data_IF_776278332914
#
_entry.id   IF_776278332914
#
_cell.length_a   1.000
_cell.length_b   1.000
_cell.length_c   1.000
_cell.angle_alpha   90.00
_cell.angle_beta   90.00
_cell.angle_gamma   90.00
#
_symmetry.space_group_name_H-M   'P 1'
#
loop_
_entity.id
_entity.type
_entity.pdbx_description
1 polymer ?
#
# COMPACT_ATOMS: atom_id res chain seq x y z
N UNK A 1 -9.61 -51.35 -15.24
CA UNK A 1 -9.91 -49.82 -14.78
C UNK A 1 -9.37 -49.39 -15.91
N UNK A 2 -9.98 -48.29 -16.58
CA UNK A 2 -9.58 -48.01 -17.31
C UNK A 2 -9.28 -46.41 -17.24
N UNK A 3 -8.24 -46.03 -17.20
CA UNK A 3 -7.87 -44.61 -16.89
C UNK A 3 -8.13 -43.72 -17.92
N UNK A 4 -9.03 -43.02 -17.45
CA UNK A 4 -9.33 -41.95 -18.27
C UNK A 4 -7.57 -40.45 -18.55
N UNK A 5 -7.27 -40.61 -19.26
CA UNK A 5 -6.48 -39.35 -19.90
C UNK A 5 -7.41 -38.09 -19.74
N UNK A 6 -7.58 -37.16 -19.22
CA UNK A 6 -8.33 -35.76 -19.65
C UNK A 6 -7.50 -35.38 -20.41
N UNK A 7 -7.87 -34.69 -21.52
CA UNK A 7 -6.88 -34.18 -22.13
C UNK A 7 -7.10 -32.88 -22.01
N UNK A 8 -5.71 -32.11 -21.78
CA UNK A 8 -5.83 -30.51 -21.57
C UNK A 8 -5.89 -29.68 -22.68
N UNK A 9 -7.15 -28.96 -22.76
CA UNK A 9 -7.12 -28.17 -23.88
C UNK A 9 -6.51 -26.60 -23.86
N UNK A 10 -5.30 -26.52 -24.41
CA UNK A 10 -4.83 -25.27 -24.61
C UNK A 10 -5.81 -24.22 -25.34
N UNK A 11 -5.80 -23.55 -24.32
CA UNK A 11 -6.82 -22.26 -25.61
C UNK A 11 -5.20 -21.23 -25.72
N UNK A 12 -5.82 -20.11 -26.21
CA UNK A 12 -4.95 -19.63 -27.38
C UNK A 12 -5.28 -18.18 -26.34
N UNK A 13 -3.95 -17.51 -25.91
CA UNK A 13 -4.40 -16.10 -25.79
C UNK A 13 -5.15 -15.21 -26.71
N UNK A 14 -6.23 -14.47 -26.00
CA UNK A 14 -6.65 -13.32 -26.76
C UNK A 14 -5.75 -12.53 -27.47
N UNK A 15 -4.83 -11.99 -26.38
CA UNK A 15 -3.35 -10.92 -26.69
C UNK A 15 -2.06 -11.94 -27.14
N UNK A 16 -1.83 -12.21 -28.53
CA UNK A 16 -0.60 -13.20 -28.35
C UNK A 16 0.43 -13.34 -27.56
N UNK A 17 0.86 -11.81 -27.32
CA UNK A 17 2.41 -11.75 -26.88
C UNK A 17 1.59 -10.94 -25.17
N UNK A 18 2.64 -11.33 -24.65
CA UNK A 18 2.35 -11.37 -23.06
C UNK A 18 2.57 -9.56 -22.35
N UNK A 19 3.53 -9.32 -23.25
CA UNK A 19 4.52 -7.70 -23.27
C UNK A 19 3.15 -6.90 -23.61
N UNK A 20 1.96 -7.17 -24.07
CA UNK A 20 0.96 -6.28 -24.99
C UNK A 20 -0.45 -6.33 -23.84
N UNK A 21 -0.50 -7.42 -22.69
CA UNK A 21 -1.34 -7.78 -22.21
C UNK A 21 -1.34 -6.20 -21.17
N UNK A 22 -2.52 -5.69 -20.32
CA UNK A 22 -2.82 -4.53 -19.89
C UNK A 22 -2.07 -5.03 -18.79
N UNK A 23 -2.31 -5.91 -17.83
CA UNK A 23 -1.57 -5.79 -16.64
C UNK A 23 0.41 -5.78 -16.75
N UNK A 24 0.47 -6.32 -18.11
CA UNK A 24 1.97 -6.21 -18.45
C UNK A 24 2.31 -4.96 -18.57
N UNK A 25 1.33 -3.50 -19.21
CA UNK A 25 1.83 -2.67 -19.47
C UNK A 25 1.56 -1.53 -18.79
N UNK A 26 0.37 -2.59 -17.48
CA UNK A 26 0.36 -1.18 -16.13
C UNK A 26 1.82 -1.37 -14.95
N UNK A 27 1.93 -2.72 -14.95
CA UNK A 27 2.70 -3.31 -14.22
C UNK A 27 4.71 -1.78 -14.58
N UNK A 28 4.60 -1.64 -15.65
CA UNK A 28 6.19 -0.97 -16.66
C UNK A 28 5.81 0.21 -15.83
N UNK A 29 4.46 1.08 -15.68
CA UNK A 29 4.17 1.93 -15.30
C UNK A 29 3.61 2.25 -13.97
N UNK A 30 4.12 1.09 -13.26
CA UNK A 30 3.61 1.01 -11.82
C UNK A 30 4.32 2.10 -10.93
N UNK A 31 4.95 2.54 -11.12
CA UNK A 31 5.78 3.68 -10.32
C UNK A 31 5.04 5.14 -10.53
N UNK A 32 4.32 5.54 -11.69
CA UNK A 32 3.99 6.94 -12.32
C UNK A 32 2.46 6.33 -11.19
N UNK A 33 1.81 5.42 -11.69
CA UNK A 33 0.67 4.99 -10.99
C UNK A 33 0.68 5.38 -9.27
N UNK A 34 1.71 4.64 -9.09
CA UNK A 34 1.39 5.08 -7.15
C UNK A 34 1.77 6.14 -6.83
N UNK A 35 2.50 7.20 -7.63
CA UNK A 35 2.55 8.50 -7.49
C UNK A 35 1.27 9.42 -7.43
N UNK A 36 0.41 9.04 -8.45
CA UNK A 36 -1.12 9.46 -9.03
C UNK A 36 -2.12 8.83 -8.06
N UNK A 37 -1.67 7.50 -7.43
CA UNK A 37 -2.75 6.98 -6.33
C UNK A 37 -2.67 8.03 -5.12
N UNK A 38 -0.96 8.29 -4.78
CA UNK A 38 -1.22 8.85 -3.78
C UNK A 38 -1.44 10.16 -3.38
N UNK A 39 -1.18 11.18 -4.28
CA UNK A 39 -1.71 11.97 -4.29
C UNK A 39 -3.51 12.21 -4.45
N UNK A 40 -3.83 11.36 -5.17
CA UNK A 40 -5.31 11.05 -4.99
C UNK A 40 -6.00 11.14 -4.00
N UNK A 41 -5.21 9.91 -3.10
CA UNK A 41 -5.43 9.50 -1.50
C UNK A 41 -5.95 10.21 -0.59
N UNK A 42 -4.66 11.55 -0.97
CA UNK A 42 -3.69 11.99 0.35
C UNK A 42 -5.03 13.25 -0.27
N UNK A 43 -5.18 14.01 -1.26
CA UNK A 43 -6.18 15.02 -1.59
C UNK A 43 -8.11 14.72 -1.38
N UNK A 44 -8.07 13.35 -1.16
CA UNK A 44 -9.56 12.62 -0.52
C UNK A 44 -9.32 12.84 1.04
N UNK A 45 -8.46 12.32 1.46
CA UNK A 45 -8.14 11.94 3.25
C UNK A 45 -8.37 13.71 3.62
N UNK A 46 -7.56 14.46 3.12
CA UNK A 46 -7.35 16.38 3.82
C UNK A 46 -8.68 16.96 3.29
N UNK A 47 -9.62 16.52 2.27
CA UNK A 47 -10.88 16.75 1.69
C UNK A 47 -11.79 16.43 2.89
N UNK A 48 -11.32 15.28 3.16
CA UNK A 48 -12.38 14.87 4.34
C UNK A 48 -12.29 15.13 6.21
N UNK A 49 -11.39 15.28 6.22
CA UNK A 49 -10.86 15.33 7.58
C UNK A 49 -10.00 16.53 8.04
N UNK A 50 -10.04 17.27 7.17
CA UNK A 50 -9.55 18.79 7.61
C UNK A 50 -9.49 19.11 8.57
N UNK A 51 -9.89 18.65 9.50
CA UNK A 51 -10.01 19.27 11.20
C UNK A 51 -9.50 18.44 12.06
N UNK A 52 -9.49 17.35 11.59
CA UNK A 52 -9.10 16.38 12.23
C UNK A 52 -7.88 15.09 12.13
N UNK A 53 -6.97 15.72 11.03
CA UNK A 53 -5.94 14.42 10.59
C UNK A 53 -5.06 13.80 12.15
N UNK A 54 -4.84 14.55 12.85
CA UNK A 54 -4.11 14.33 13.89
C UNK A 54 -4.92 13.14 15.04
N UNK A 55 -6.26 12.84 15.24
CA UNK A 55 -7.04 11.96 15.44
C UNK A 55 -6.85 11.10 14.54
N UNK A 56 -7.17 10.97 13.56
CA UNK A 56 -7.10 9.75 11.93
C UNK A 56 -5.82 9.14 12.21
N UNK A 57 -4.55 10.47 12.44
CA UNK A 57 -3.34 9.49 12.46
C UNK A 57 -2.64 8.33 13.55
N UNK A 58 -3.47 9.33 14.96
CA UNK A 58 -3.45 8.26 16.15
C UNK A 58 -4.30 7.42 16.18
N UNK A 59 -5.50 6.98 15.81
CA UNK A 59 -5.77 6.02 15.66
C UNK A 59 -5.34 5.19 14.98
N UNK A 60 -5.27 5.39 13.45
CA UNK A 60 -4.37 4.50 12.24
C UNK A 60 -3.06 3.55 12.99
N UNK A 61 -2.20 4.60 13.83
CA UNK A 61 -1.12 3.90 13.58
C UNK A 61 -1.33 3.10 15.52
N UNK A 62 -2.17 3.42 16.42
CA UNK A 62 -2.49 2.56 17.58
C UNK A 62 -3.18 1.15 16.80
N UNK A 63 -4.48 1.20 16.03
CA UNK A 63 -4.60 0.13 15.54
C UNK A 63 -3.68 -0.67 14.67
N UNK A 64 -3.08 -0.04 14.55
CA UNK A 64 -1.77 -0.79 13.28
C UNK A 64 -0.80 -1.23 14.09
N UNK A 65 -0.34 -0.46 15.29
CA UNK A 65 0.50 -1.13 16.65
C UNK A 65 0.25 -2.40 17.26
N UNK A 66 -1.67 -2.27 17.41
CA UNK A 66 -2.07 -3.69 18.09
C UNK A 66 -2.19 -4.48 16.99
N UNK A 67 -2.62 -4.66 15.79
CA UNK A 67 -2.19 -5.41 14.38
C UNK A 67 -0.89 -5.87 14.98
N UNK A 68 0.27 -5.36 14.67
CA UNK A 68 1.30 -5.70 14.75
C UNK A 68 2.26 -6.78 16.17
N UNK A 69 1.68 -6.35 17.01
CA UNK A 69 1.65 -7.23 18.46
C UNK A 69 0.60 -8.35 18.57
N UNK A 70 -0.62 -8.44 18.21
CA UNK A 70 -1.51 -9.28 18.47
C UNK A 70 -2.15 -10.48 17.40
N UNK A 71 -1.52 -10.02 16.52
CA UNK A 71 -1.99 -10.22 14.87
C UNK A 71 -1.13 -10.59 13.91
N UNK A 72 -0.04 -10.24 14.43
CA UNK A 72 0.97 -10.30 12.72
C UNK A 72 0.80 -11.18 11.85
N UNK A 73 1.03 -10.16 10.72
CA UNK A 73 0.95 -11.39 9.13
C UNK A 73 2.18 -11.89 8.51
N UNK A 74 1.84 -13.19 7.98
CA UNK A 74 3.06 -14.05 7.63
C UNK A 74 4.20 -13.34 6.52
N UNK A 75 3.19 -12.11 5.67
CA UNK A 75 4.21 -11.41 4.87
C UNK A 75 3.99 -9.99 5.34
N UNK A 76 4.58 -9.63 6.33
CA UNK A 76 4.71 -8.59 7.14
C UNK A 76 6.14 -8.11 7.29
N UNK A 77 6.86 -7.34 7.03
CA UNK A 77 8.17 -6.93 7.05
C UNK A 77 8.73 -6.79 8.00
N UNK A 78 10.33 -7.10 7.97
CA UNK A 78 10.97 -7.43 9.11
C UNK A 78 11.12 -5.69 9.84
N UNK A 79 10.48 -5.63 11.07
CA UNK A 79 10.67 -4.24 11.39
C UNK A 79 9.57 -3.75 11.50
N UNK A 80 8.47 -4.60 11.14
CA UNK A 80 7.04 -3.24 11.15
C UNK A 80 6.80 -2.66 12.39
N UNK A 81 6.84 -3.41 13.59
CA UNK A 81 6.82 -2.95 14.67
C UNK A 81 7.85 -1.51 15.25
N UNK A 82 8.53 -2.18 14.87
CA UNK A 82 9.36 -0.64 15.07
C UNK A 82 8.58 0.27 14.05
N UNK A 83 8.44 0.10 12.65
CA UNK A 83 8.19 1.20 11.72
C UNK A 83 7.08 1.59 12.65
N UNK A 84 6.45 1.46 12.59
CA UNK A 84 4.66 2.60 13.52
C UNK A 84 4.93 2.67 15.04
N UNK A 85 6.18 2.06 16.01
CA UNK A 85 6.64 2.83 16.95
C UNK A 85 7.25 4.51 16.83
N UNK A 86 7.68 3.98 15.66
CA UNK A 86 8.80 5.25 15.35
C UNK A 86 8.31 5.95 14.80
N UNK A 87 6.52 6.08 13.62
CA UNK A 87 5.64 7.09 13.01
C UNK A 87 4.85 7.56 14.68
N UNK A 88 4.53 6.59 15.71
CA UNK A 88 3.57 7.37 16.69
C UNK A 88 4.61 8.72 17.68
N UNK A 89 6.14 8.60 17.77
CA UNK A 89 7.04 9.10 17.93
C UNK A 89 6.51 10.52 17.35
N UNK A 90 7.10 10.26 15.80
CA UNK A 90 7.26 11.18 14.96
C UNK A 90 5.82 12.24 15.39
N UNK A 91 4.54 11.35 15.01
CA UNK A 91 3.51 11.96 15.45
C UNK A 91 3.40 13.36 16.82
N UNK A 92 3.74 12.75 17.74
CA UNK A 92 4.02 12.61 18.84
C UNK A 92 4.60 14.43 19.04
N UNK A 93 5.94 14.07 18.65
CA UNK A 93 7.15 15.45 17.94
C UNK A 93 6.13 16.91 17.05
N UNK A 94 5.37 16.12 16.25
CA UNK A 94 4.95 17.20 15.52
C UNK A 94 3.88 17.54 16.35
N UNK A 95 3.16 17.65 17.14
CA UNK A 95 2.21 18.42 18.17
C UNK A 95 2.99 19.53 18.82
N UNK A 96 4.07 19.75 18.91
CA UNK A 96 4.97 20.33 19.67
C UNK A 96 5.73 21.99 18.93
N UNK A 97 5.52 21.45 17.55
CA UNK A 97 6.29 22.03 16.14
C UNK A 97 5.02 23.13 15.43
N UNK A 98 5.69 24.43 15.14
CA UNK A 98 5.67 25.60 14.49
C UNK A 98 4.70 24.87 13.34
N UNK A 99 5.13 24.62 12.66
CA UNK A 99 4.75 23.70 11.41
C UNK A 99 3.98 22.18 11.54
N UNK A 100 3.28 22.20 12.58
CA UNK A 100 2.31 21.57 12.64
C UNK A 100 1.53 20.26 11.84
N UNK A 101 0.68 21.24 10.92
CA UNK A 101 -0.08 20.80 9.82
C UNK A 101 0.58 19.88 8.71
N UNK A 102 2.17 20.54 8.58
CA UNK A 102 2.94 20.00 7.56
C UNK A 102 3.84 19.13 7.85
N UNK A 103 4.42 18.96 9.29
CA UNK A 103 4.46 17.36 10.20
C UNK A 103 3.43 16.26 9.75
N UNK A 104 2.27 16.86 10.07
CA UNK A 104 1.29 15.75 9.68
C UNK A 104 0.77 15.15 8.78
N UNK A 105 0.62 16.19 7.39
CA UNK A 105 0.79 15.72 6.60
C UNK A 105 2.01 14.46 5.90
N UNK A 106 3.05 14.83 6.31
CA UNK A 106 4.49 14.47 6.17
C UNK A 106 4.26 12.99 6.88
N UNK A 107 3.46 12.31 8.08
CA UNK A 107 3.23 11.42 8.47
C UNK A 107 2.41 10.89 7.77
N UNK A 108 0.69 11.20 7.17
CA UNK A 108 0.28 10.93 6.45
C UNK A 108 0.42 10.53 4.78
N UNK A 109 1.60 11.30 4.57
CA UNK A 109 1.97 10.85 3.22
C UNK A 109 2.57 9.74 3.26
N UNK A 110 3.47 9.74 4.45
CA UNK A 110 4.23 7.96 4.27
C UNK A 110 3.48 6.61 4.78
N UNK A 111 2.17 7.09 5.35
CA UNK A 111 1.21 5.72 5.69
C UNK A 111 0.50 5.60 4.38
N UNK A 112 0.55 6.61 3.85
CA UNK A 112 -0.40 6.64 2.24
C UNK A 112 0.50 5.51 1.36
N UNK A 113 1.74 6.17 1.21
CA UNK A 113 2.67 5.33 0.25
C UNK A 113 3.29 4.00 0.76
N UNK A 114 3.65 3.66 2.13
CA UNK A 114 3.40 2.17 2.11
C UNK A 114 2.10 1.39 1.91
N UNK A 115 0.74 1.92 1.85
CA UNK A 115 -0.03 1.06 1.73
C UNK A 115 -0.35 0.95 0.59
N UNK A 116 -0.37 1.79 -0.34
CA UNK A 116 -0.16 2.01 -2.08
C UNK A 116 0.74 1.14 -2.75
N UNK A 117 2.46 1.02 -1.99
CA UNK A 117 3.10 -0.10 -2.64
C UNK A 117 3.33 -1.10 -2.17
N UNK A 118 2.25 -1.73 -0.82
CA UNK A 118 2.16 -2.72 -0.55
C UNK A 118 1.21 -3.64 -1.44
N UNK A 119 -0.19 -2.70 -1.59
CA UNK A 119 -1.94 -3.16 -2.48
C UNK A 119 -1.19 -3.05 -3.79
N UNK A 120 -0.13 -2.57 -4.36
CA UNK A 120 -0.21 -2.55 -6.24
C UNK A 120 0.59 -3.70 -6.02
N UNK A 121 -0.05 -4.50 -6.90
CA UNK A 121 0.51 -5.80 -7.29
C UNK A 121 1.91 -5.58 -8.39
N UNK A 122 2.78 -6.53 -8.79
CA UNK A 122 4.07 -6.82 -9.37
C UNK A 122 3.55 -8.11 -11.01
N UNK A 123 3.29 -7.24 -11.67
CA UNK A 123 3.88 -8.60 -12.91
C UNK A 123 5.08 -8.84 -13.68
N UNK A 124 5.24 -9.99 -13.90
CA UNK A 124 6.68 -9.95 -14.31
C UNK A 124 6.07 -10.99 -15.66
N UNK A 125 5.97 -10.50 -16.91
CA UNK A 125 5.76 -11.42 -18.20
C UNK A 125 6.58 -12.79 -18.22
N UNK A 126 7.97 -12.74 -17.31
CA UNK A 126 9.02 -13.74 -17.58
C UNK A 126 8.85 -14.85 -16.52
N UNK A 127 8.19 -14.71 -15.99
CA UNK A 127 7.83 -15.97 -14.65
C UNK A 127 6.59 -17.21 -15.36
#
# INVERSE_FOLDING_TARGET
MPQTTESFQIYRHLIPKIEDWPVAIFSKNRSEFIISLNDFVFDNLIKSNSDNISDLLSKSIYMEMQRTKNTPWKVDPPGEKKYWKDLSIELEKSQEREDKIEAQHDILKKIIHRYNEEIVGTFNPKH
#
